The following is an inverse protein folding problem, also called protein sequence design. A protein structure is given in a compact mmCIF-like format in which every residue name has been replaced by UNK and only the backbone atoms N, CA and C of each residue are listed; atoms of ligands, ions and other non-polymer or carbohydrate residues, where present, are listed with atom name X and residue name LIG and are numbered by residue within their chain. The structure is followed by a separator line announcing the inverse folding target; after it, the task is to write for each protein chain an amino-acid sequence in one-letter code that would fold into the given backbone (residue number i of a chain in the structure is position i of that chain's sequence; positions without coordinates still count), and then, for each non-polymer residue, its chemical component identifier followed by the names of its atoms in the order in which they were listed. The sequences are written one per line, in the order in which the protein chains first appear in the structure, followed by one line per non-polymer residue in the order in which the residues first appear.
data_IF_328125504128
#
_entry.id   IF_328125504128
#
_cell.length_a   1.000
_cell.length_b   1.000
_cell.length_c   1.000
_cell.angle_alpha   90.00
_cell.angle_beta   90.00
_cell.angle_gamma   90.00
#
_symmetry.space_group_name_H-M   'P 1'
#
loop_
_entity.id
_entity.type
_entity.pdbx_description
1 polymer ?
#
# COMPACT_ATOMS: atom_id res chain seq x y z
N UNK A 1 3.34 5.50 -21.04
CA UNK A 1 2.11 5.46 -20.38
C UNK A 1 2.66 5.50 -18.83
N UNK A 2 2.41 5.94 -17.84
CA UNK A 2 2.45 5.75 -16.21
C UNK A 2 1.55 4.94 -15.55
N UNK A 3 2.18 3.84 -14.84
CA UNK A 3 1.05 3.32 -14.36
C UNK A 3 0.95 3.96 -13.03
N UNK A 4 -0.07 3.59 -12.23
CA UNK A 4 -0.35 4.80 -11.11
C UNK A 4 -0.79 3.26 -9.75
N UNK A 5 0.08 3.07 -8.90
CA UNK A 5 -0.42 1.75 -8.21
C UNK A 5 -0.69 2.50 -6.63
N UNK A 6 -2.34 1.99 -6.67
CA UNK A 6 -2.97 2.57 -5.12
C UNK A 6 -1.97 2.21 -4.42
N UNK A 7 -2.04 2.82 -3.40
CA UNK A 7 -0.98 2.84 -2.29
C UNK A 7 -2.38 2.15 -0.82
N UNK A 8 -3.43 2.21 -0.94
CA UNK A 8 -4.62 1.75 -0.49
C UNK A 8 -5.16 0.58 -0.68
N UNK A 9 -4.93 -0.06 -1.53
CA UNK A 9 -5.47 -1.26 -2.49
C UNK A 9 -4.20 -2.08 -3.19
N UNK A 10 -4.73 -2.97 -3.90
CA UNK A 10 -3.94 -3.85 -4.80
C UNK A 10 -4.39 -3.98 -6.38
N UNK A 11 -4.80 -2.68 -6.64
CA UNK A 11 -4.94 -1.84 -7.79
C UNK A 11 -4.51 -1.33 -8.79
N UNK A 12 -3.99 -1.10 -9.34
CA UNK A 12 -3.41 -0.33 -10.91
C UNK A 12 -4.03 0.11 -11.72
N UNK A 13 -3.83 1.85 -12.19
CA UNK A 13 -4.58 2.61 -12.98
C UNK A 13 -3.57 2.78 -13.79
N UNK A 14 -3.84 2.71 -14.99
CA UNK A 14 -2.82 3.22 -16.52
C UNK A 14 -3.09 4.58 -16.79
N UNK A 15 -4.20 5.56 -15.69
CA UNK A 15 -3.85 7.08 -16.19
C UNK A 15 -4.23 7.49 -14.50
N UNK A 16 -3.99 8.82 -14.72
CA UNK A 16 -3.83 9.66 -13.80
C UNK A 16 -5.24 10.03 -13.45
N UNK A 17 -6.19 10.35 -14.57
CA UNK A 17 -7.74 10.10 -14.25
C UNK A 17 -8.38 8.99 -13.43
N UNK A 18 -7.96 7.98 -13.91
CA UNK A 18 -8.55 6.68 -13.49
C UNK A 18 -7.68 6.82 -12.08
N UNK A 19 -6.90 7.09 -11.56
CA UNK A 19 -6.22 6.87 -10.16
C UNK A 19 -7.33 7.71 -9.63
N UNK A 20 -7.42 8.92 -9.70
CA UNK A 20 -8.31 9.87 -8.95
C UNK A 20 -9.73 9.23 -8.68
N UNK A 21 -10.04 8.52 -10.42
CA UNK A 21 -11.68 8.27 -9.93
C UNK A 21 -11.57 6.62 -9.04
N UNK A 22 -10.77 5.96 -8.96
CA UNK A 22 -9.88 4.92 -8.06
C UNK A 22 -10.37 5.49 -6.76
N UNK A 23 -9.96 6.55 -6.28
CA UNK A 23 -9.36 6.78 -4.85
C UNK A 23 -11.23 7.45 -4.33
N UNK A 24 -11.77 7.87 -5.11
CA UNK A 24 -13.42 7.79 -4.89
C UNK A 24 -13.70 6.37 -4.71
N UNK A 25 -13.73 5.49 -5.17
CA UNK A 25 -14.48 4.48 -4.53
C UNK A 25 -13.71 3.94 -3.33
N UNK A 26 -12.62 4.07 -3.08
CA UNK A 26 -12.43 4.08 -1.74
C UNK A 26 -13.40 5.10 -0.60
N UNK A 27 -13.64 6.11 -0.90
CA UNK A 27 -14.65 7.11 -0.37
C UNK A 27 -16.22 6.62 0.32
N UNK A 28 -16.82 5.97 1.00
CA UNK A 28 -17.93 5.44 1.81
C UNK A 28 -18.20 6.28 2.62
N UNK A 29 -19.41 7.10 2.77
CA UNK A 29 -20.26 7.94 3.07
C UNK A 29 -19.28 9.13 4.29
N UNK A 30 -18.20 9.63 3.32
CA UNK A 30 -17.25 10.43 4.36
C UNK A 30 -16.24 9.77 4.64
N UNK A 31 -15.77 8.31 4.98
CA UNK A 31 -14.82 7.73 5.54
C UNK A 31 -14.06 6.64 4.09
N UNK A 32 -13.04 6.70 4.43
CA UNK A 32 -12.10 5.81 3.73
C UNK A 32 -11.99 3.83 3.74
N UNK A 33 -12.84 3.30 3.64
CA UNK A 33 -13.08 1.77 3.71
C UNK A 33 -11.91 1.21 3.24
N UNK A 34 -11.35 -0.12 3.50
CA UNK A 34 -10.83 -0.80 2.75
C UNK A 34 -11.67 -1.65 1.84
N UNK A 35 -10.51 -1.53 0.53
CA UNK A 35 -11.56 -2.47 -0.21
C UNK A 35 -10.69 -4.16 -0.02
N UNK A 36 -10.25 -4.41 0.56
CA UNK A 36 -10.25 -5.89 0.40
C UNK A 36 -10.85 -6.56 1.14
N UNK A 37 -12.10 -7.66 0.49
CA UNK A 37 -12.73 -8.36 0.89
C UNK A 37 -13.04 -9.21 2.30
N UNK A 38 -11.84 -9.20 2.57
CA UNK A 38 -12.05 -9.80 4.26
C UNK A 38 -11.99 -8.65 5.14
N UNK A 39 -11.79 -7.02 5.14
CA UNK A 39 -11.71 -6.33 6.30
C UNK A 39 -12.94 -4.90 5.72
N UNK A 40 -13.74 -4.77 5.93
CA UNK A 40 -14.84 -3.90 6.15
C UNK A 40 -14.63 -2.69 7.07
N UNK A 41 -12.93 -2.75 7.39
CA UNK A 41 -13.07 -1.38 8.51
C UNK A 41 -12.73 0.11 7.15
N UNK A 42 -13.31 1.14 8.35
CA UNK A 42 -13.50 2.41 7.31
C UNK A 42 -12.42 3.67 8.39
N UNK A 43 -11.82 4.72 7.96
CA UNK A 43 -11.15 5.52 8.65
C UNK A 43 -11.88 6.85 8.38
N UNK A 44 -11.14 8.09 8.93
CA UNK A 44 -11.77 9.22 8.52
C UNK A 44 -10.57 9.96 7.48
N UNK A 45 -9.92 9.14 7.19
CA UNK A 45 -8.73 10.14 5.89
C UNK A 45 -7.88 8.97 5.38
N UNK A 46 -7.38 8.90 4.09
CA UNK A 46 -6.60 8.04 3.59
C UNK A 46 -5.24 7.39 4.50
N UNK A 47 -4.72 8.42 4.69
CA UNK A 47 -3.47 8.31 5.73
C UNK A 47 -3.16 7.28 6.66
N UNK A 48 -4.90 7.05 7.70
CA UNK A 48 -5.28 6.04 8.22
C UNK A 48 -5.44 4.89 7.12
N UNK A 49 -6.29 4.94 6.45
CA UNK A 49 -6.45 3.85 5.39
C UNK A 49 -5.43 3.15 5.35
N UNK A 50 -4.10 3.80 4.67
CA UNK A 50 -2.67 3.40 4.14
C UNK A 50 -1.96 2.84 5.11
N UNK A 51 -1.85 2.94 6.90
CA UNK A 51 -1.22 2.38 7.88
C UNK A 51 -1.84 1.27 8.03
N UNK A 52 -3.23 1.61 8.10
CA UNK A 52 -3.97 0.22 8.07
C UNK A 52 -3.71 -1.04 6.87
N UNK A 53 -4.02 -0.80 5.56
CA UNK A 53 -3.50 -1.15 4.39
C UNK A 53 -2.21 -2.08 4.33
N UNK A 54 -1.63 -1.49 4.97
CA UNK A 54 -0.17 -1.92 5.19
C UNK A 54 0.20 -3.24 6.07
N UNK A 55 -0.93 -3.23 7.17
CA UNK A 55 -0.50 -4.58 8.13
C UNK A 55 -1.62 -5.77 7.06
N UNK A 56 -2.31 -5.36 5.93
CA UNK A 56 -2.59 -6.47 4.95
C UNK A 56 -1.98 -7.00 3.87
N UNK A 57 -1.01 -6.05 3.60
CA UNK A 57 0.33 -6.34 2.70
C UNK A 57 0.83 -7.69 2.92
N UNK A 58 1.60 -8.80 2.16
CA UNK A 58 2.23 -9.40 2.70
C UNK A 58 3.39 -8.93 3.34
N UNK A 59 4.21 -9.96 3.86
CA UNK A 59 5.61 -9.00 4.23
C UNK A 59 6.85 -9.24 3.57
N UNK A 60 7.25 -8.70 3.44
CA UNK A 60 8.50 -8.04 2.36
C UNK A 60 9.25 -8.88 2.15
N UNK A 61 9.54 -9.46 1.36
CA UNK A 61 10.82 -10.61 1.79
C UNK A 61 12.19 -10.01 1.49
N UNK A 62 12.84 -9.77 1.32
CA UNK A 62 14.53 -9.71 1.34
C UNK A 62 15.45 -10.55 0.47
N UNK A 63 15.36 -10.47 -0.71
CA UNK A 63 16.12 -11.33 -2.05
C UNK A 63 17.02 -11.40 -1.34
N UNK A 64 17.98 -11.31 -0.71
CA UNK A 64 19.48 -11.35 0.06
C UNK A 64 19.53 -12.77 0.10
N UNK A 65 19.12 -11.91 2.11
CA UNK A 65 19.13 -13.13 2.80
C UNK A 65 17.51 -13.58 3.52
N UNK A 66 16.63 -13.09 2.84
CA UNK A 66 15.16 -13.76 2.83
C UNK A 66 14.65 -13.54 4.09
N UNK A 67 14.77 -12.50 4.86
CA UNK A 67 14.23 -11.62 6.37
C UNK A 67 12.81 -11.18 5.70
N UNK A 68 11.73 -10.69 6.46
CA UNK A 68 10.32 -10.69 6.25
C UNK A 68 10.31 -9.55 6.68
N UNK A 69 9.81 -8.55 6.07
CA UNK A 69 10.19 -7.03 6.95
C UNK A 69 8.23 -7.32 6.93
N UNK A 70 7.68 -6.15 7.56
CA UNK A 70 6.03 -5.47 7.67
C UNK A 70 5.92 -4.10 6.46
N UNK A 71 7.12 -3.28 6.27
CA UNK A 71 7.27 -2.09 5.72
C UNK A 71 7.63 -2.13 4.83
N UNK A 72 7.89 -1.32 3.48
CA UNK A 72 8.23 -0.90 2.43
C UNK A 72 9.69 -0.43 3.05
N UNK A 73 9.55 0.85 3.47
CA UNK A 73 10.67 1.45 4.10
C UNK A 73 11.68 0.33 5.26
N UNK A 74 11.28 -0.33 6.09
CA UNK A 74 12.27 -1.33 6.48
C UNK A 74 12.98 -2.35 5.96
N UNK A 75 12.33 -3.14 4.74
CA UNK A 75 13.46 -3.40 4.10
C UNK A 75 14.01 -2.61 3.40
N UNK A 76 13.54 -1.25 2.66
CA UNK A 76 14.61 -0.54 2.37
C UNK A 76 15.87 -0.07 2.67
N UNK A 77 15.51 0.31 4.19
CA UNK A 77 16.56 0.66 5.28
C UNK A 77 17.37 -0.62 5.56
N UNK A 78 16.92 -1.99 5.91
CA UNK A 78 17.91 -3.12 5.94
C UNK A 78 18.50 -3.58 4.32
N UNK A 79 18.10 -3.20 3.55
CA UNK A 79 19.05 -3.67 1.76
C UNK A 79 20.23 -2.85 2.16
N UNK A 80 20.07 -1.31 2.25
CA UNK A 80 20.71 -0.34 2.78
C UNK A 80 21.53 -1.14 4.03
N UNK A 81 21.66 -1.21 4.97
CA UNK A 81 22.53 -1.20 6.51
C UNK A 81 23.26 -2.44 6.20
N UNK A 82 22.22 -3.63 5.67
CA UNK A 82 23.02 -4.97 5.56
C UNK A 82 23.11 -5.39 4.42
N UNK A 83 23.11 -5.08 3.27
CA UNK A 83 23.40 -5.37 1.86
C UNK A 83 24.00 -4.38 1.18
N UNK A 84 24.02 -3.22 2.06
CA UNK A 84 24.29 -2.32 1.06
C UNK A 84 23.92 -1.65 -0.60
N UNK A 85 22.46 -1.65 -0.96
CA UNK A 85 21.95 -1.63 -1.73
C UNK A 85 20.82 -0.75 -1.56
N UNK A 86 21.34 0.35 -2.47
CA UNK A 86 20.16 1.82 -2.82
C UNK A 86 19.11 1.15 -3.17
#
# INVERSE_FOLDING_TARGET
KQKHDCRYCNATTLTHKEYLKHLEMHKEHGLYKCTLSTCGKKWRTLKLLRQHYEKHQPKLKCEICGSFFSYKNGLREHKKRCHGVR
#
